data_IF_560538299505
#
_entry.id   IF_560538299505
#
_cell.length_a   1.000
_cell.length_b   1.000
_cell.length_c   1.000
_cell.angle_alpha   90.00
_cell.angle_beta   90.00
_cell.angle_gamma   90.00
#
_symmetry.space_group_name_H-M   'P 1'
#
loop_
_entity.id
_entity.type
_entity.pdbx_description
1 polymer ?
#
# COMPACT_ATOMS: atom_id res chain seq x y z
N UNK A 1 49.27 -54.64 42.96
CA UNK A 1 48.37 -54.03 43.11
C UNK A 1 47.62 -52.55 43.54
N UNK A 2 48.14 -52.00 44.61
CA UNK A 2 47.86 -50.93 45.17
C UNK A 2 48.75 -49.60 44.45
N UNK A 3 49.65 -49.69 43.47
CA UNK A 3 50.65 -48.69 43.26
C UNK A 3 49.70 -48.29 41.59
N UNK A 4 49.20 -49.49 40.78
CA UNK A 4 48.26 -48.75 39.78
C UNK A 4 47.19 -48.59 39.97
N UNK A 5 46.31 -48.88 41.57
CA UNK A 5 45.32 -48.46 41.29
C UNK A 5 45.07 -46.82 42.22
N UNK A 6 46.45 -46.33 42.53
CA UNK A 6 46.79 -45.07 43.01
C UNK A 6 47.12 -44.17 41.91
N UNK A 7 48.09 -44.76 40.86
CA UNK A 7 48.54 -43.90 39.19
C UNK A 7 47.02 -43.73 39.17
N UNK A 8 45.89 -44.88 38.75
CA UNK A 8 44.58 -44.77 38.19
C UNK A 8 43.50 -43.71 38.48
N UNK A 9 43.68 -43.48 39.88
CA UNK A 9 42.91 -42.76 40.62
C UNK A 9 43.87 -41.22 40.65
N UNK A 10 44.81 -40.55 40.66
CA UNK A 10 45.98 -40.01 40.42
C UNK A 10 45.26 -39.18 38.63
N UNK A 11 45.36 -39.56 37.83
CA UNK A 11 45.07 -39.43 36.54
C UNK A 11 43.21 -39.23 36.27
N UNK A 12 42.96 -39.76 37.05
CA UNK A 12 41.22 -39.41 37.00
C UNK A 12 40.69 -38.08 37.93
N UNK A 13 41.60 -37.89 39.10
CA UNK A 13 41.56 -36.61 39.84
C UNK A 13 42.18 -35.51 38.45
N UNK A 14 43.44 -35.88 37.86
CA UNK A 14 43.76 -34.73 36.90
C UNK A 14 42.33 -34.66 35.75
N UNK A 15 41.73 -35.40 35.27
CA UNK A 15 41.22 -35.44 34.04
C UNK A 15 39.77 -34.76 34.78
N UNK A 16 39.49 -34.78 36.03
CA UNK A 16 38.15 -34.35 36.32
C UNK A 16 38.41 -32.98 36.61
N UNK A 17 39.73 -32.66 37.43
CA UNK A 17 39.97 -31.38 37.93
C UNK A 17 40.15 -30.44 36.24
N UNK A 18 40.39 -30.84 34.96
CA UNK A 18 40.71 -30.43 33.64
C UNK A 18 39.08 -30.26 33.32
N UNK A 19 38.29 -30.62 33.54
CA UNK A 19 36.83 -31.38 33.31
C UNK A 19 36.24 -29.66 33.68
N UNK A 20 36.69 -29.81 35.20
CA UNK A 20 35.96 -28.42 36.05
C UNK A 20 36.41 -27.76 35.71
N UNK A 21 38.00 -26.81 35.63
CA UNK A 21 38.22 -26.22 34.80
C UNK A 21 37.83 -25.61 33.87
N UNK A 22 37.46 -26.44 32.40
CA UNK A 22 36.52 -26.31 31.44
C UNK A 22 35.81 -25.79 31.59
N UNK A 23 34.58 -26.50 32.11
CA UNK A 23 32.95 -26.17 32.37
C UNK A 23 32.81 -24.90 32.96
N UNK A 24 34.12 -24.39 34.05
CA UNK A 24 34.00 -23.33 34.61
C UNK A 24 34.13 -21.92 33.70
N UNK A 25 34.79 -22.22 32.56
CA UNK A 25 35.36 -21.41 31.24
C UNK A 25 34.29 -21.30 30.71
N UNK A 26 33.80 -22.69 30.20
CA UNK A 26 32.10 -22.32 29.24
C UNK A 26 31.22 -21.99 29.92
N UNK A 27 31.14 -22.11 31.07
CA UNK A 27 30.02 -21.38 32.14
C UNK A 27 30.06 -19.88 31.93
N UNK A 28 31.37 -19.18 32.25
CA UNK A 28 31.88 -17.66 32.17
C UNK A 28 31.42 -17.21 31.17
N UNK A 29 31.82 -18.03 30.00
CA UNK A 29 31.40 -17.35 28.48
C UNK A 29 30.10 -17.35 28.61
N UNK A 30 29.42 -18.14 28.61
CA UNK A 30 27.94 -18.13 29.18
C UNK A 30 27.16 -16.95 29.26
N UNK A 31 28.08 -16.54 30.66
CA UNK A 31 27.35 -15.77 31.76
C UNK A 31 27.69 -14.21 31.31
N UNK A 32 29.04 -13.99 30.25
CA UNK A 32 29.39 -12.97 29.89
C UNK A 32 28.43 -12.97 28.91
N UNK A 33 28.28 -13.59 28.01
CA UNK A 33 27.19 -13.50 26.25
C UNK A 33 26.17 -13.04 27.24
N UNK A 34 25.01 -13.70 28.22
CA UNK A 34 23.77 -13.19 28.49
C UNK A 34 24.21 -12.03 28.82
N UNK A 35 25.49 -11.53 29.66
CA UNK A 35 25.26 -9.90 30.31
C UNK A 35 24.89 -9.16 28.96
N UNK A 36 25.65 -9.14 28.05
CA UNK A 36 25.81 -8.32 26.64
C UNK A 36 24.71 -8.71 26.16
N UNK A 37 23.80 -9.77 26.23
CA UNK A 37 22.54 -9.91 25.49
C UNK A 37 21.52 -9.10 26.08
N UNK A 38 21.47 -9.18 27.15
CA UNK A 38 20.74 -8.17 28.22
C UNK A 38 20.72 -6.64 27.96
N UNK A 39 22.16 -5.93 27.84
CA UNK A 39 22.66 -4.97 27.71
C UNK A 39 22.25 -4.41 26.24
N UNK A 40 22.13 -5.50 25.54
CA UNK A 40 21.42 -4.99 24.21
C UNK A 40 20.14 -4.88 24.15
N UNK A 41 19.75 -5.19 24.69
CA UNK A 41 17.83 -5.57 24.91
C UNK A 41 17.69 -4.36 25.63
N UNK A 42 18.45 -3.55 26.55
CA UNK A 42 18.16 -2.74 27.22
C UNK A 42 18.06 -1.27 25.91
N UNK A 43 19.26 -1.38 25.29
CA UNK A 43 19.62 -0.24 24.38
C UNK A 43 18.14 -0.55 23.26
N UNK A 44 17.49 -1.47 22.68
CA UNK A 44 16.52 -1.59 21.95
C UNK A 44 15.18 -1.10 22.46
N UNK A 45 14.97 -1.50 24.08
CA UNK A 45 14.37 -0.99 24.20
C UNK A 45 14.09 0.92 24.61
N UNK A 46 15.22 1.04 24.60
CA UNK A 46 15.16 2.60 25.05
C UNK A 46 15.02 3.39 23.43
N UNK A 47 15.64 2.88 22.32
CA UNK A 47 15.18 2.79 21.22
C UNK A 47 14.28 3.09 20.48
N UNK A 48 13.38 1.99 20.58
CA UNK A 48 12.04 1.63 20.37
C UNK A 48 11.23 2.55 21.30
N UNK A 49 11.23 2.96 22.59
CA UNK A 49 10.55 4.19 23.15
C UNK A 49 10.45 5.20 22.50
N UNK A 50 11.70 5.70 22.45
CA UNK A 50 12.27 7.25 21.44
C UNK A 50 11.38 6.87 19.99
N UNK A 51 11.77 5.92 19.06
CA UNK A 51 11.00 5.85 18.00
C UNK A 51 8.87 5.76 18.47
N UNK A 52 8.65 4.99 19.30
CA UNK A 52 7.14 5.31 20.06
C UNK A 52 6.72 6.37 20.00
N UNK A 53 7.39 7.45 20.85
CA UNK A 53 7.44 8.69 21.07
C UNK A 53 7.33 9.85 20.26
N UNK A 54 8.23 9.76 18.88
CA UNK A 54 8.47 10.59 18.13
C UNK A 54 7.01 10.14 17.00
N UNK A 55 6.90 8.84 16.63
CA UNK A 55 5.83 8.51 16.16
C UNK A 55 4.33 9.08 16.43
N UNK A 56 4.18 8.69 18.31
CA UNK A 56 2.98 9.59 18.61
C UNK A 56 3.09 11.38 18.53
N UNK A 57 3.96 12.27 17.91
CA UNK A 57 4.27 13.18 17.80
C UNK A 57 3.47 13.25 16.51
N UNK A 58 3.83 12.75 15.29
CA UNK A 58 3.22 12.90 14.11
C UNK A 58 2.23 12.26 14.07
N UNK A 59 1.54 11.20 14.70
CA UNK A 59 0.16 10.45 14.87
C UNK A 59 -0.37 11.06 15.52
N UNK A 60 -1.55 11.90 15.51
CA UNK A 60 -2.03 12.57 16.85
C UNK A 60 -2.96 11.33 17.23
N UNK A 61 -3.19 11.37 18.55
CA UNK A 61 -3.61 10.80 19.43
C UNK A 61 -5.19 10.10 18.38
N UNK A 62 -4.97 8.71 18.00
CA UNK A 62 -6.41 8.53 17.03
C UNK A 62 -7.37 9.12 18.06
N UNK A 63 -7.72 8.97 19.45
CA UNK A 63 -8.89 9.33 20.56
C UNK A 63 -9.17 10.93 20.33
N UNK A 64 -7.78 11.50 20.11
CA UNK A 64 -8.01 13.14 20.14
C UNK A 64 -8.31 13.20 18.77
N UNK A 65 -8.17 12.61 17.75
CA UNK A 65 -8.83 12.93 16.34
C UNK A 65 -10.08 12.62 16.15
N UNK A 66 -10.36 11.19 16.85
CA UNK A 66 -11.67 11.13 17.02
C UNK A 66 -13.21 12.08 17.55
N UNK A 67 -12.22 12.41 18.65
CA UNK A 67 -12.98 13.86 19.21
C UNK A 67 -12.95 14.77 18.61
N UNK A 68 -12.09 15.48 17.96
CA UNK A 68 -11.68 16.54 17.39
C UNK A 68 -12.90 16.33 15.77
N UNK A 69 -12.95 14.96 15.72
CA UNK A 69 -13.92 14.95 14.37
C UNK A 69 -15.42 14.95 15.34
N UNK A 70 -15.77 13.99 15.87
CA UNK A 70 -17.22 14.25 16.42
C UNK A 70 -17.79 15.63 17.52
N UNK A 71 -16.29 16.89 17.22
CA UNK A 71 -16.87 17.89 17.17
C UNK A 71 -17.13 18.78 16.14
N UNK A 72 -16.76 18.50 14.87
CA UNK A 72 -16.48 18.57 13.67
C UNK A 72 -18.18 18.34 13.53
N UNK A 73 -18.22 17.45 13.90
CA UNK A 73 -19.49 16.28 13.31
C UNK A 73 -20.80 17.15 14.28
N UNK A 74 -20.97 17.37 15.37
CA UNK A 74 -21.65 18.04 16.11
C UNK A 74 -21.98 19.74 15.48
N UNK A 75 -20.94 20.17 15.10
CA UNK A 75 -21.53 21.49 14.84
C UNK A 75 -22.45 21.94 13.57
N UNK A 76 -22.81 20.63 12.55
CA UNK A 76 -23.36 21.60 11.22
C UNK A 76 -24.44 20.21 10.72
N UNK A 77 -24.56 18.95 11.67
CA UNK A 77 -25.55 18.14 11.28
C UNK A 77 -26.40 16.96 12.02
N UNK A 78 -27.16 17.27 12.92
CA UNK A 78 -28.26 16.48 13.27
C UNK A 78 -28.89 16.17 12.44
N UNK A 79 -28.21 14.78 11.04
CA UNK A 79 -29.02 14.16 10.13
C UNK A 79 -29.18 12.67 10.72
N UNK A 80 -29.41 11.83 9.74
CA UNK A 80 -29.05 10.42 10.21
C UNK A 80 -27.38 10.32 9.01
N UNK A 81 -26.98 9.62 9.93
CA UNK A 81 -25.68 9.42 9.59
C UNK A 81 -25.68 8.86 7.98
N UNK A 82 -25.76 9.01 7.28
CA UNK A 82 -25.99 7.67 6.09
C UNK A 82 -24.73 7.91 5.60
N UNK A 83 -24.10 6.32 6.26
CA UNK A 83 -22.98 5.59 5.80
C UNK A 83 -22.80 6.11 4.08
N UNK A 84 -22.37 7.16 3.84
CA UNK A 84 -21.80 7.43 2.57
C UNK A 84 -20.23 6.76 2.34
N UNK A 85 -20.33 5.90 1.06
CA UNK A 85 -19.65 5.44 0.89
C UNK A 85 -18.76 6.26 -0.25
N UNK A 86 -17.25 5.86 0.49
CA UNK A 86 -16.33 7.18 -0.12
C UNK A 86 -15.80 7.31 -1.71
N UNK A 87 -16.63 6.55 -2.21
CA UNK A 87 -16.83 6.40 -3.67
C UNK A 87 -17.65 7.30 -4.37
N UNK A 88 -18.90 7.86 -2.99
CA UNK A 88 -20.03 8.58 -3.49
C UNK A 88 -19.55 10.01 -3.21
N UNK A 89 -19.03 9.98 -2.48
CA UNK A 89 -18.13 11.90 -1.92
C UNK A 89 -17.42 11.75 -3.32
N UNK A 90 -16.30 11.03 -3.29
CA UNK A 90 -15.51 11.43 -4.48
C UNK A 90 -16.16 11.97 -5.76
N UNK A 91 -17.34 11.18 -6.25
CA UNK A 91 -18.08 11.42 -7.30
C UNK A 91 -18.62 12.69 -6.74
N UNK A 92 -19.20 13.13 -5.93
CA UNK A 92 -19.94 14.67 -5.72
C UNK A 92 -18.86 15.43 -5.82
N UNK A 93 -17.73 15.52 -5.35
CA UNK A 93 -16.52 16.41 -5.47
C UNK A 93 -15.88 16.46 -7.07
N UNK A 94 -16.25 15.04 -7.54
CA UNK A 94 -15.56 15.63 -8.87
C UNK A 94 -16.87 16.45 -9.67
N UNK A 95 -18.35 16.38 -9.14
CA UNK A 95 -19.16 17.11 -10.00
C UNK A 95 -19.41 18.40 -9.53
N UNK A 96 -19.12 18.74 -8.22
CA UNK A 96 -18.95 20.07 -7.68
C UNK A 96 -17.91 21.19 -8.34
N UNK A 97 -16.77 20.39 -9.13
CA UNK A 97 -15.63 21.28 -9.24
C UNK A 97 -15.95 22.03 -10.55
N UNK A 98 -16.08 23.30 -11.04
CA UNK A 98 -15.96 24.22 -12.01
C UNK A 98 -14.83 23.96 -12.93
N UNK A 99 -14.83 23.84 -13.88
CA UNK A 99 -13.74 23.85 -15.28
C UNK A 99 -13.43 22.53 -15.29
N UNK A 100 -13.93 21.34 -14.97
CA UNK A 100 -13.45 20.30 -15.50
C UNK A 100 -12.57 19.89 -16.77
N UNK A 101 -11.23 19.15 -16.31
CA UNK A 101 -10.60 18.53 -17.95
C UNK A 101 -10.89 17.53 -18.38
N UNK A 102 -10.54 16.99 -19.32
CA UNK A 102 -10.67 15.61 -20.08
C UNK A 102 -10.42 14.39 -18.78
N UNK A 103 -8.93 14.72 -18.12
CA UNK A 103 -8.55 13.70 -16.93
C UNK A 103 -9.56 13.24 -15.69
N UNK A 104 -10.12 14.37 -15.34
CA UNK A 104 -11.07 15.03 -14.31
C UNK A 104 -12.58 13.28 -14.84
N UNK A 105 -13.01 13.75 -16.29
CA UNK A 105 -14.05 13.29 -16.29
C UNK A 105 -13.63 11.58 -17.04
N UNK A 106 -12.68 11.18 -17.07
CA UNK A 106 -12.28 9.76 -17.17
C UNK A 106 -11.88 9.13 -15.71
N UNK A 107 -11.73 10.26 -14.60
CA UNK A 107 -11.90 9.47 -13.02
C UNK A 107 -12.85 9.59 -13.02
N UNK A 108 -14.01 10.21 -12.85
CA UNK A 108 -15.45 10.43 -12.58
C UNK A 108 -16.20 8.74 -13.30
N UNK A 109 -15.78 8.99 -15.04
CA UNK A 109 -16.59 7.60 -15.52
C UNK A 109 -15.99 6.29 -14.91
N UNK A 110 -14.34 6.26 -14.49
CA UNK A 110 -13.89 5.06 -13.50
C UNK A 110 -14.91 4.55 -12.26
N UNK A 111 -14.65 5.62 -11.91
CA UNK A 111 -15.44 5.44 -10.31
C UNK A 111 -17.01 5.19 -10.48
N UNK A 112 -17.81 5.63 -11.27
CA UNK A 112 -19.05 5.42 -11.76
C UNK A 112 -19.30 3.88 -12.19
N UNK A 113 -17.95 3.30 -13.08
CA UNK A 113 -17.91 1.83 -13.63
C UNK A 113 -18.00 1.25 -12.47
N UNK A 114 -16.82 1.05 -11.40
CA UNK A 114 -16.54 0.44 -10.20
C UNK A 114 -17.97 0.77 -9.54
N UNK A 115 -18.89 0.95 -9.53
CA UNK A 115 -20.61 1.34 -8.90
C UNK A 115 -21.53 0.42 -9.83
N UNK A 116 -21.21 0.41 -10.55
CA UNK A 116 -21.64 -0.84 -11.78
C UNK A 116 -22.65 0.43 -12.32
N UNK A 117 -22.83 1.52 -12.28
CA UNK A 117 -23.14 2.72 -12.98
C UNK A 117 -23.32 3.48 -14.60
N UNK A 118 -23.33 1.95 -15.23
CA UNK A 118 -21.96 1.86 -16.34
C UNK A 118 -22.74 2.96 -17.39
N UNK A 119 -23.71 3.66 -17.66
CA UNK A 119 -24.60 4.82 -18.48
C UNK A 119 -24.18 6.13 -18.11
N UNK A 120 -23.55 5.94 -16.55
CA UNK A 120 -23.03 7.24 -15.83
C UNK A 120 -21.85 7.31 -16.48
N UNK A 121 -21.26 6.23 -16.34
CA UNK A 121 -19.56 5.76 -16.45
C UNK A 121 -19.04 6.50 -18.18
N UNK A 122 -20.25 5.56 -19.02
CA UNK A 122 -19.92 6.21 -20.26
C UNK A 122 -19.88 7.55 -20.92
N UNK A 123 -21.47 7.88 -20.00
CA UNK A 123 -21.50 9.48 -20.58
C UNK A 123 -20.26 10.61 -19.97
N UNK A 124 -19.14 9.91 -18.86
CA UNK A 124 -18.22 10.75 -18.27
C UNK A 124 -17.62 11.05 -19.36
N UNK A 125 -17.22 9.13 -20.11
CA UNK A 125 -15.90 9.29 -21.09
C UNK A 125 -16.21 9.78 -22.14
N UNK A 126 -17.60 10.13 -22.36
CA UNK A 126 -18.03 10.54 -23.44
C UNK A 126 -17.44 12.26 -23.45
N UNK A 127 -17.82 12.74 -22.72
CA UNK A 127 -17.32 14.28 -21.92
C UNK A 127 -15.90 14.54 -21.86
N UNK A 128 -15.24 13.31 -21.50
CA UNK A 128 -13.70 13.71 -21.42
C UNK A 128 -13.18 13.62 -23.12
N UNK A 129 -13.64 12.57 -23.32
CA UNK A 129 -13.31 12.60 -25.43
C UNK A 129 -13.95 13.65 -25.69
N UNK A 130 -15.03 14.24 -25.65
CA UNK A 130 -15.46 15.40 -26.11
C UNK A 130 -14.39 16.98 -25.73
N UNK A 131 -13.77 17.04 -24.53
CA UNK A 131 -12.62 17.89 -24.59
C UNK A 131 -11.49 17.85 -25.18
N UNK A 132 -11.19 16.52 -25.02
CA UNK A 132 -9.65 15.60 -25.67
C UNK A 132 -10.29 14.73 -26.79
N UNK A 133 -10.17 14.89 -27.67
CA UNK A 133 -10.72 13.65 -28.89
C UNK A 133 -9.43 12.46 -28.68
N UNK A 134 -8.26 13.01 -28.56
CA UNK A 134 -7.33 11.96 -28.69
C UNK A 134 -6.67 11.53 -26.94
N UNK A 135 -7.96 11.68 -26.08
CA UNK A 135 -7.09 11.17 -24.42
C UNK A 135 -7.46 9.07 -25.03
N UNK A 136 -6.66 8.74 -25.05
CA UNK A 136 -6.62 7.35 -25.65
C UNK A 136 -7.38 6.22 -24.19
N UNK A 137 -6.91 6.62 -23.25
CA UNK A 137 -7.27 5.90 -22.15
C UNK A 137 -8.69 6.13 -21.92
N UNK A 138 -9.12 7.37 -21.90
CA UNK A 138 -10.73 7.44 -21.98
C UNK A 138 -11.60 6.44 -23.72
N UNK A 139 -10.54 6.63 -24.31
CA UNK A 139 -11.26 6.19 -25.81
C UNK A 139 -11.41 4.38 -25.55
N UNK A 140 -10.03 3.95 -24.85
CA UNK A 140 -10.26 2.19 -24.71
C UNK A 140 -11.35 1.66 -23.12
N UNK A 141 -11.23 3.09 -22.70
CA UNK A 141 -12.14 2.31 -21.26
C UNK A 141 -14.15 2.46 -21.71
N UNK A 142 -14.31 3.18 -22.43
CA UNK A 142 -15.46 3.44 -23.25
C UNK A 142 -15.95 2.04 -24.25
N UNK A 143 -14.83 1.68 -25.17
CA UNK A 143 -14.77 0.64 -25.99
C UNK A 143 -15.03 -0.90 -25.33
N UNK A 144 -14.14 -1.02 -24.19
CA UNK A 144 -14.17 -2.43 -23.59
C UNK A 144 -15.38 -2.19 -22.82
N UNK A 145 -15.71 -0.92 -22.16
CA UNK A 145 -17.14 -0.80 -21.64
C UNK A 145 -18.39 -0.97 -22.32
N UNK A 146 -18.49 -0.54 -23.32
CA UNK A 146 -19.43 -0.87 -24.56
C UNK A 146 -19.60 -2.19 -24.44
N UNK A 147 -18.31 -3.06 -25.36
CA UNK A 147 -18.34 -4.72 -25.34
C UNK A 147 -18.83 -5.30 -24.18
N UNK A 148 -18.70 -4.92 -22.91
CA UNK A 148 -19.11 -5.38 -22.08
C UNK A 148 -20.80 -5.63 -21.67
N UNK A 149 -20.82 -4.51 -22.38
CA UNK A 149 -22.38 -4.81 -21.49
C UNK A 149 -23.32 -4.97 -23.31
N UNK A 150 -22.64 -5.65 -24.55
CA UNK A 150 -23.34 -6.09 -25.63
C UNK A 150 -23.38 -4.87 -26.66
N UNK A 151 -22.51 -4.17 -26.56
CA UNK A 151 -23.10 -2.98 -27.36
C UNK A 151 -22.18 -2.67 -28.31
N UNK A 152 -21.58 -3.83 -28.98
CA UNK A 152 -20.67 -3.90 -30.32
C UNK A 152 -20.77 -2.82 -31.16
N UNK A 153 -21.53 -2.71 -31.73
CA UNK A 153 -22.15 -1.77 -32.76
C UNK A 153 -21.12 0.02 -32.34
N UNK A 154 -21.88 -0.41 -31.08
CA UNK A 154 -21.01 1.39 -30.76
C UNK A 154 -19.64 1.66 -30.39
N UNK A 155 -19.24 -0.05 -30.08
CA UNK A 155 -18.05 0.08 -29.61
C UNK A 155 -16.88 -0.53 -30.52
N UNK A 156 -17.27 -0.82 -32.08
CA UNK A 156 -17.05 -0.63 -32.83
C UNK A 156 -16.02 0.24 -33.91
N UNK A 157 -16.59 1.65 -33.47
CA UNK A 157 -16.13 3.08 -34.17
C UNK A 157 -14.66 3.36 -33.09
N UNK A 158 -15.10 2.96 -32.02
CA UNK A 158 -13.89 3.05 -31.00
C UNK A 158 -12.68 2.41 -31.20
N UNK A 159 -12.84 1.13 -31.49
CA UNK A 159 -11.88 0.49 -31.86
C UNK A 159 -11.08 0.85 -33.09
N UNK A 160 -11.89 1.11 -34.09
CA UNK A 160 -11.03 1.67 -35.23
C UNK A 160 -10.20 2.98 -35.34
N UNK A 161 -10.87 4.21 -34.19
CA UNK A 161 -10.05 5.23 -33.81
C UNK A 161 -8.68 4.63 -33.24
N UNK A 162 -8.68 3.66 -32.32
CA UNK A 162 -7.93 3.54 -31.03
C UNK A 162 -6.26 3.04 -32.20
N UNK A 163 -6.70 1.70 -32.79
CA UNK A 163 -6.35 1.33 -34.38
C UNK A 163 -5.45 2.40 -34.74
N UNK A 164 -6.07 3.29 -35.50
CA UNK A 164 -6.11 4.33 -36.39
C UNK A 164 -4.60 5.06 -35.45
N UNK A 165 -5.09 5.29 -34.22
CA UNK A 165 -4.29 6.40 -33.49
C UNK A 165 -2.38 4.99 -33.15
N UNK A 166 -2.72 4.45 -32.68
CA UNK A 166 -1.95 3.59 -32.13
C UNK A 166 -1.05 3.00 -33.79
N UNK A 167 -1.79 2.50 -34.74
CA UNK A 167 -0.85 2.32 -36.02
C UNK A 167 -0.30 3.58 -36.90
N UNK A 168 -0.92 5.15 -36.37
CA UNK A 168 0.22 6.32 -36.62
C UNK A 168 1.37 6.96 -35.86
N UNK A 169 1.11 6.14 -34.75
CA UNK A 169 2.13 6.22 -33.66
C UNK A 169 3.24 5.05 -33.88
N UNK A 170 3.41 3.85 -34.25
CA UNK A 170 4.17 3.12 -35.09
C UNK A 170 4.77 3.24 -36.29
N UNK A 171 4.01 3.95 -36.98
CA UNK A 171 4.71 4.55 -38.52
C UNK A 171 4.70 5.84 -38.69
N UNK A 172 5.66 6.70 -37.65
CA UNK A 172 6.22 7.97 -38.07
C UNK A 172 6.11 8.53 -39.55
N UNK A 173 6.23 7.81 -40.32
CA UNK A 173 6.89 8.17 -41.94
C UNK A 173 5.68 8.40 -42.68
N UNK A 174 4.32 8.25 -42.38
CA UNK A 174 3.10 8.26 -42.83
C UNK A 174 2.10 9.57 -42.93
N UNK A 175 3.22 10.65 -42.56
CA UNK A 175 2.57 12.33 -42.76
C UNK A 175 3.59 12.95 -43.96
N UNK A 176 3.79 12.79 -45.03
CA UNK A 176 4.29 13.85 -46.39
C UNK A 176 4.32 12.88 -47.59
N UNK A 177 3.11 13.34 -47.93
CA UNK A 177 3.10 13.11 -49.69
C UNK A 177 2.31 14.00 -50.29
N UNK A 178 2.10 14.72 -50.60
CA UNK A 178 1.82 16.15 -51.05
C UNK A 178 0.52 15.60 -51.91
#
# INVERSE_FOLDING_TARGET
MDAEKFELLDAKIRETTLLVSRLREEKRQVEEENAQLRQRIDELETALQEVEANASRYMPDIDSLLAQLDTLNRSDAEGPVVEVDPVDIAIDDFEAKPGKSPDDYYELGRLREQKSQYDQAIAAYQEGLRLDPQHLDAMQRLAFLLEKLNRDAEAAPWWDKIWAMQGAQTNPRRRRSR
#
